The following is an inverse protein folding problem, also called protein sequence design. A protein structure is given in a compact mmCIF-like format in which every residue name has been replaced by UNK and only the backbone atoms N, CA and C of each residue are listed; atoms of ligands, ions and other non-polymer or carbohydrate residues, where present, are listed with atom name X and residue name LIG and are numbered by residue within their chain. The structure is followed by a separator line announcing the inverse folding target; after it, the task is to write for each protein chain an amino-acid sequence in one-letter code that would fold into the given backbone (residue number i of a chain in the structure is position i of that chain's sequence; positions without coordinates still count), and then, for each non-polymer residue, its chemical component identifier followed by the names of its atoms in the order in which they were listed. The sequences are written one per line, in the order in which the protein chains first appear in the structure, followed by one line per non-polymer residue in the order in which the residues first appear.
data_IF_303099259477
#
_entry.id   IF_303099259477
#
_cell.length_a   1.000
_cell.length_b   1.000
_cell.length_c   1.000
_cell.angle_alpha   90.00
_cell.angle_beta   90.00
_cell.angle_gamma   90.00
#
_symmetry.space_group_name_H-M   'P 1'
#
loop_
_entity.id
_entity.type
_entity.pdbx_description
1 polymer ?
#
# COMPACT_ATOMS: atom_id res chain seq x y z
N UNK A 1 25.58 14.66 -7.47
CA UNK A 1 25.28 15.41 -8.38
C UNK A 1 26.59 16.66 -7.93
N UNK A 2 27.17 17.49 -8.86
CA UNK A 2 27.65 18.70 -8.16
C UNK A 2 26.71 19.53 -8.21
N UNK A 3 26.39 21.05 -7.82
CA UNK A 3 25.21 21.44 -7.37
C UNK A 3 25.30 22.08 -9.06
N UNK A 4 26.45 22.39 -9.28
CA UNK A 4 26.23 23.17 -10.95
C UNK A 4 25.30 22.06 -12.15
N UNK A 5 25.52 20.56 -11.51
CA UNK A 5 24.75 20.14 -12.72
C UNK A 5 22.78 19.79 -12.12
N UNK A 6 22.92 19.94 -10.60
CA UNK A 6 21.53 20.77 -10.38
C UNK A 6 20.70 21.40 -10.83
N UNK A 7 21.64 22.60 -10.77
CA UNK A 7 20.71 23.94 -11.05
C UNK A 7 20.95 23.54 -12.39
N UNK A 8 21.89 22.91 -13.45
CA UNK A 8 21.23 23.52 -15.07
C UNK A 8 20.11 22.58 -15.33
N UNK A 9 19.81 21.16 -14.75
CA UNK A 9 18.85 20.19 -14.86
C UNK A 9 17.38 21.00 -13.81
N UNK A 10 17.56 21.76 -12.80
CA UNK A 10 16.44 22.66 -12.63
C UNK A 10 15.72 23.52 -13.23
N UNK A 11 16.79 24.59 -13.57
CA UNK A 11 16.54 25.02 -14.94
C UNK A 11 16.10 24.69 -16.43
N UNK A 12 16.29 23.34 -16.54
CA UNK A 12 15.40 22.97 -17.54
C UNK A 12 14.43 22.62 -17.45
N UNK A 13 14.04 22.27 -15.79
CA UNK A 13 12.49 21.77 -15.80
C UNK A 13 11.49 22.79 -15.88
N UNK A 14 11.06 22.60 -17.33
CA UNK A 14 10.02 23.28 -17.64
C UNK A 14 8.42 22.71 -17.11
N UNK A 15 8.26 21.88 -16.51
CA UNK A 15 7.03 21.33 -15.80
C UNK A 15 6.61 22.46 -14.94
N UNK A 16 4.88 22.04 -14.79
CA UNK A 16 3.60 22.65 -13.92
C UNK A 16 4.38 22.62 -12.37
N UNK A 17 4.08 23.17 -11.61
CA UNK A 17 4.15 22.76 -9.90
C UNK A 17 2.83 21.44 -9.36
N UNK A 18 3.40 20.38 -9.69
CA UNK A 18 2.85 19.08 -9.29
C UNK A 18 2.45 18.93 -8.15
N UNK A 19 1.37 18.29 -7.93
CA UNK A 19 0.48 17.59 -6.67
C UNK A 19 1.93 17.17 -5.37
N UNK A 20 1.84 17.37 -4.49
CA UNK A 20 2.76 16.92 -3.49
C UNK A 20 2.26 15.40 -3.71
N UNK A 21 3.56 14.42 -2.95
CA UNK A 21 2.86 12.87 -3.00
C UNK A 21 3.25 12.64 -1.33
N UNK A 22 2.28 11.53 -1.35
CA UNK A 22 2.43 10.44 -0.08
C UNK A 22 2.14 9.00 -0.83
N UNK A 23 2.06 8.39 0.59
CA UNK A 23 1.52 7.04 0.86
C UNK A 23 0.76 7.06 2.06
N UNK A 24 0.02 5.37 1.71
CA UNK A 24 -0.78 5.18 2.76
C UNK A 24 -1.17 3.44 2.91
N UNK A 25 -1.30 2.93 3.89
CA UNK A 25 -0.84 1.53 4.14
C UNK A 25 -2.70 0.99 4.51
N UNK A 26 -2.98 0.01 3.60
CA UNK A 26 -4.24 -0.93 4.46
C UNK A 26 -3.28 -2.47 4.83
N UNK A 27 -3.35 -2.40 5.91
CA UNK A 27 -2.92 -3.88 6.81
C UNK A 27 -4.60 -4.39 7.91
N UNK A 28 -4.26 -5.43 7.13
CA UNK A 28 -5.36 -6.50 7.76
C UNK A 28 -4.81 -7.49 8.45
N UNK A 29 -5.46 -7.69 9.58
CA UNK A 29 -5.55 -9.21 10.17
C UNK A 29 -6.13 -10.65 9.78
N UNK A 30 -5.75 -12.13 10.05
CA UNK A 30 -6.28 -12.90 9.41
C UNK A 30 -7.95 -13.00 9.79
N UNK A 31 -8.53 -12.21 10.56
CA UNK A 31 -9.83 -12.04 10.58
C UNK A 31 -10.21 -10.80 9.49
N UNK A 32 -9.77 -10.32 8.92
CA UNK A 32 -10.10 -9.34 7.66
C UNK A 32 -10.57 -8.08 8.22
N UNK A 33 -10.24 -7.95 10.00
CA UNK A 33 -9.82 -6.46 10.40
C UNK A 33 -8.83 -5.31 10.03
N UNK A 34 -9.32 -4.32 10.04
CA UNK A 34 -8.27 -3.16 9.64
C UNK A 34 -7.54 -2.50 10.41
N UNK A 35 -6.40 -1.92 10.19
CA UNK A 35 -5.57 -1.52 10.91
C UNK A 35 -5.57 0.34 11.00
N UNK A 36 -6.77 1.22 11.37
CA UNK A 36 -6.08 2.42 11.38
C UNK A 36 -5.24 2.56 13.04
N UNK A 37 -5.03 4.09 12.88
CA UNK A 37 -4.38 5.11 13.32
C UNK A 37 -5.42 5.87 14.26
N UNK A 38 -5.65 6.08 15.51
CA UNK A 38 -6.05 7.15 16.20
C UNK A 38 -4.96 8.37 16.28
N UNK A 39 -5.07 9.47 15.10
CA UNK A 39 -4.25 10.57 15.35
C UNK A 39 -4.19 11.77 16.83
N UNK A 40 -2.62 11.71 17.26
CA UNK A 40 -2.94 12.94 18.14
C UNK A 40 -3.41 14.27 17.64
N UNK A 41 -3.17 14.78 16.90
CA UNK A 41 -3.74 16.16 16.52
C UNK A 41 -5.15 16.53 16.68
N UNK A 42 -5.48 15.69 15.58
CA UNK A 42 -7.39 15.46 15.36
C UNK A 42 -7.86 14.97 16.23
N UNK A 43 -7.39 13.43 16.70
CA UNK A 43 -8.13 12.97 17.95
C UNK A 43 -9.03 11.77 16.78
N UNK A 44 -9.04 11.81 15.76
CA UNK A 44 -9.78 10.93 14.60
C UNK A 44 -9.00 9.70 14.55
N UNK A 45 -9.71 8.59 13.72
CA UNK A 45 -9.18 7.79 13.53
C UNK A 45 -8.69 8.15 11.63
N UNK A 46 -7.90 7.32 11.40
CA UNK A 46 -7.25 7.71 10.22
C UNK A 46 -6.25 6.19 9.61
N UNK A 47 -6.03 6.30 8.12
CA UNK A 47 -5.42 5.09 7.77
C UNK A 47 -3.72 5.38 8.35
N UNK A 48 -2.76 4.47 8.59
CA UNK A 48 -1.24 5.08 8.37
C UNK A 48 -1.07 5.41 6.70
N UNK A 49 -0.21 7.12 6.89
CA UNK A 49 -0.38 7.70 5.72
C UNK A 49 0.61 9.22 6.17
N UNK A 50 1.32 9.01 5.47
CA UNK A 50 2.23 10.46 5.52
C UNK A 50 2.96 10.89 3.94
N UNK A 51 3.58 11.77 4.22
CA UNK A 51 3.62 12.46 2.94
C UNK A 51 5.22 12.26 2.45
N UNK A 52 5.51 12.24 1.64
CA UNK A 52 6.67 11.31 0.75
C UNK A 52 8.15 11.87 1.07
N UNK A 53 9.37 11.57 1.55
CA UNK A 53 10.81 12.30 1.29
C UNK A 53 11.05 12.29 -0.17
N UNK A 54 11.91 13.38 -0.26
CA UNK A 54 12.31 13.38 -1.82
C UNK A 54 13.36 12.26 -1.91
N UNK A 55 13.85 11.10 -1.21
CA UNK A 55 14.71 10.05 -1.73
C UNK A 55 13.65 8.82 -1.87
N UNK A 56 12.54 9.08 -1.48
CA UNK A 56 11.40 7.78 -0.97
C UNK A 56 10.65 7.78 -2.67
N UNK A 57 10.39 6.19 -2.84
CA UNK A 57 9.20 5.79 -3.39
C UNK A 57 7.94 5.39 -2.53
N UNK A 58 7.01 5.53 -2.80
CA UNK A 58 5.94 4.96 -2.58
C UNK A 58 5.47 3.50 -1.29
N UNK A 59 6.36 2.72 -1.71
CA UNK A 59 6.30 1.64 -0.48
C UNK A 59 7.51 2.03 0.47
N UNK A 60 8.58 2.59 0.05
CA UNK A 60 9.32 3.03 1.38
C UNK A 60 8.77 4.08 2.09
N UNK A 61 7.93 5.24 1.56
CA UNK A 61 7.10 5.93 2.41
C UNK A 61 5.81 5.32 3.36
N UNK A 62 5.35 4.62 2.61
CA UNK A 62 4.64 3.65 2.81
C UNK A 62 5.06 2.98 4.39
N UNK A 63 6.32 2.26 4.27
CA UNK A 63 7.02 1.51 5.53
C UNK A 63 7.16 2.35 6.45
N UNK A 64 7.82 3.65 6.31
CA UNK A 64 7.81 4.77 7.19
C UNK A 64 7.15 5.00 7.74
N UNK A 65 5.87 5.35 7.64
CA UNK A 65 4.38 5.84 8.03
C UNK A 65 4.51 5.09 8.84
N UNK A 66 4.29 3.93 8.29
CA UNK A 66 3.46 2.77 8.72
C UNK A 66 4.77 2.09 10.48
N UNK A 67 5.66 2.53 10.23
CA UNK A 67 6.82 1.84 11.28
C UNK A 67 6.78 3.39 12.12
N UNK A 68 6.09 4.82 11.55
CA UNK A 68 6.18 5.99 12.81
C UNK A 68 4.82 5.68 12.98
N UNK A 69 3.51 5.43 12.81
CA UNK A 69 2.89 5.30 13.07
C UNK A 69 1.95 4.58 14.30
N UNK A 70 2.59 3.21 14.04
CA UNK A 70 2.12 1.78 14.09
C UNK A 70 3.14 0.84 14.78
N UNK A 71 4.23 1.76 14.86
CA UNK A 71 5.02 0.66 15.40
C UNK A 71 5.03 -1.29 14.00
N UNK A 72 5.24 -0.85 13.23
CA UNK A 72 4.83 -1.81 12.39
C UNK A 72 5.66 -2.23 11.13
N UNK A 73 6.42 -3.12 10.67
CA UNK A 73 7.29 -3.23 9.38
C UNK A 73 6.17 -3.90 8.78
N UNK A 74 6.46 -3.25 7.41
CA UNK A 74 5.57 -4.11 6.25
C UNK A 74 6.07 -4.22 4.69
N UNK A 75 5.26 -5.22 4.15
CA UNK A 75 5.74 -5.34 2.81
C UNK A 75 4.41 -5.02 1.93
N UNK A 76 4.94 -4.04 0.85
CA UNK A 76 3.90 -4.15 -0.09
C UNK A 76 3.16 -4.69 -0.81
N UNK A 77 2.11 -5.61 -1.20
CA UNK A 77 1.72 -6.60 -1.98
C UNK A 77 0.69 -5.93 -3.56
N UNK A 78 0.00 -4.86 -3.00
CA UNK A 78 -1.03 -4.14 -4.21
C UNK A 78 -1.80 -2.97 -3.87
N UNK A 79 -1.86 -2.15 -5.19
CA UNK A 79 -2.22 -0.82 -4.65
C UNK A 79 -3.61 -1.00 -4.77
N UNK A 80 -4.36 -0.86 -3.76
CA UNK A 80 -5.77 -0.49 -4.09
C UNK A 80 -6.39 1.01 -4.59
N UNK A 81 -5.63 1.49 -4.28
CA UNK A 81 -6.13 3.11 -4.99
C UNK A 81 -4.74 4.33 -5.09
N UNK A 82 -5.10 4.94 -6.05
CA UNK A 82 -4.51 6.29 -5.81
C UNK A 82 -5.31 7.35 -5.53
N UNK A 83 -5.13 7.90 -4.08
CA UNK A 83 -5.93 9.43 -3.88
C UNK A 83 -5.57 10.55 -4.10
N UNK A 84 -6.51 11.22 -4.60
CA UNK A 84 -6.69 12.72 -5.12
C UNK A 84 -7.05 13.47 -3.93
N UNK A 85 -6.48 14.45 -3.45
CA UNK A 85 -6.90 15.61 -2.32
C UNK A 85 -6.76 16.75 -3.14
N UNK A 86 -7.60 17.12 -3.43
CA UNK A 86 -7.73 19.14 -4.26
C UNK A 86 -7.05 20.00 -3.13
N UNK A 87 -6.21 20.94 -3.63
CA UNK A 87 -6.03 21.93 -2.96
C UNK A 87 -7.07 22.66 -2.19
N UNK A 88 -6.94 23.35 -1.08
CA UNK A 88 -8.48 23.70 0.33
C UNK A 88 -9.17 22.59 0.56
N UNK A 89 -9.00 20.99 0.12
CA UNK A 89 -9.62 20.18 1.11
C UNK A 89 -8.79 19.59 1.91
N UNK A 90 -9.23 19.18 3.00
CA UNK A 90 -8.12 18.98 4.43
C UNK A 90 -7.99 20.40 5.24
N UNK A 91 -7.95 21.53 4.81
CA UNK A 91 -7.19 22.46 5.31
C UNK A 91 -5.51 22.60 4.41
N UNK A 92 -5.47 21.61 3.54
CA UNK A 92 -4.04 21.67 2.70
C UNK A 92 -3.89 22.97 2.01
N UNK A 93 -2.76 23.66 1.59
CA UNK A 93 -2.85 24.75 0.55
C UNK A 93 -2.42 23.98 -0.68
N UNK A 94 -1.99 22.91 -1.04
CA UNK A 94 -1.83 22.38 -1.86
C UNK A 94 -2.67 20.90 -2.23
N UNK A 95 -2.68 20.43 -3.44
CA UNK A 95 -3.32 19.14 -4.18
C UNK A 95 -1.75 18.10 -3.55
N UNK A 96 -2.70 17.18 -3.05
CA UNK A 96 -1.66 15.64 -2.61
C UNK A 96 -2.22 14.48 -3.57
N UNK A 97 -1.37 13.95 -3.80
CA UNK A 97 -1.99 12.47 -4.67
C UNK A 97 -1.11 10.80 -3.81
N UNK A 98 -1.20 9.76 -3.06
CA UNK A 98 -0.88 8.99 -2.76
C UNK A 98 -1.52 7.59 -3.53
N UNK A 99 -0.93 7.11 -3.55
CA UNK A 99 -1.10 5.22 -3.61
C UNK A 99 -1.66 4.99 -2.13
N UNK A 100 -2.79 4.01 -1.96
CA UNK A 100 -3.32 3.19 -0.61
C UNK A 100 -2.69 2.06 -0.82
N UNK A 101 -2.06 1.44 -0.31
CA UNK A 101 -1.60 -0.09 -0.92
C UNK A 101 -1.64 -0.85 0.39
N UNK A 102 -2.61 -1.87 -0.17
CA UNK A 102 -2.23 -3.36 0.44
C UNK A 102 -1.12 -4.25 1.16
N UNK A 103 -0.75 -3.90 2.71
CA UNK A 103 0.46 -4.23 2.80
C UNK A 103 0.70 -5.69 3.62
N UNK A 104 1.45 -6.51 4.33
CA UNK A 104 1.46 -7.74 5.02
C UNK A 104 2.31 -6.78 5.75
N UNK A 105 2.00 -7.75 7.45
CA UNK A 105 3.30 -7.27 8.56
C UNK A 105 4.17 -8.20 8.47
N UNK A 106 5.80 -8.01 8.18
CA UNK A 106 6.62 -8.91 8.22
C UNK A 106 7.82 -8.62 9.22
N UNK A 107 7.20 -7.65 10.15
CA UNK A 107 8.37 -7.16 11.47
C UNK A 107 7.32 -6.28 12.29
N UNK A 108 8.02 -5.83 13.49
CA UNK A 108 7.79 -5.29 14.55
C UNK A 108 6.58 -5.22 15.22
N UNK A 109 6.37 -4.81 16.30
CA UNK A 109 5.34 -4.98 17.69
C UNK A 109 4.28 -4.13 17.20
N UNK A 110 2.99 -4.39 16.91
CA UNK A 110 2.18 -3.22 17.31
C UNK A 110 2.03 -2.41 18.52
N UNK A 111 2.53 -1.09 18.38
CA UNK A 111 2.65 -0.12 19.50
C UNK A 111 2.17 0.67 18.84
N UNK A 112 1.62 2.01 19.95
CA UNK A 112 1.59 3.37 19.90
C UNK A 112 2.99 4.22 19.88
N UNK A 113 2.94 5.01 19.13
CA UNK A 113 3.94 6.27 18.64
C UNK A 113 3.81 7.83 19.57
N UNK A 114 4.72 8.62 19.81
CA UNK A 114 4.35 9.95 20.01
C UNK A 114 3.32 10.31 18.88
N UNK A 115 2.69 10.09 17.75
CA UNK A 115 1.93 10.41 16.69
C UNK A 115 0.72 9.79 16.41
N UNK A 116 0.32 9.27 17.42
CA UNK A 116 -0.84 8.16 17.66
C UNK A 116 -0.97 7.88 18.86
N UNK A 117 -2.61 8.59 19.89
CA UNK A 117 -3.09 7.52 20.63
C UNK A 117 -3.43 5.98 21.11
N UNK A 118 -4.00 6.01 19.79
CA UNK A 118 -4.52 4.55 19.74
C UNK A 118 -4.18 3.62 18.42
N UNK A 119 -4.09 2.51 18.73
CA UNK A 119 -3.45 1.79 17.03
C UNK A 119 -3.89 0.51 17.55
N UNK A 120 -4.66 -0.46 16.67
CA UNK A 120 -5.56 -1.29 16.48
C UNK A 120 -6.18 -2.12 15.36
N UNK A 121 -6.47 -3.23 15.54
CA UNK A 121 -7.27 -3.94 14.28
C UNK A 121 -9.06 -3.63 15.01
N UNK A 122 -9.70 -3.06 13.92
CA UNK A 122 -10.49 -2.95 13.89
C UNK A 122 -12.01 -3.21 13.02
N UNK A 123 -13.24 -4.04 13.09
CA UNK A 123 -13.70 -4.19 12.17
C UNK A 123 -14.56 -3.10 11.52
N UNK A 124 -14.71 -2.34 10.66
CA UNK A 124 -14.99 -1.12 10.28
C UNK A 124 -16.16 -0.04 10.82
N UNK A 125 -17.12 -1.22 11.12
CA UNK A 125 -18.56 -1.18 11.81
C UNK A 125 -18.12 -0.74 13.75
N UNK A 126 -17.06 -0.87 14.18
CA UNK A 126 -16.63 -0.59 15.02
C UNK A 126 -16.36 0.63 15.19
N UNK A 127 -16.18 1.61 14.53
CA UNK A 127 -15.64 2.87 14.45
C UNK A 127 -16.63 3.55 14.07
N UNK A 128 -17.16 4.85 15.49
CA UNK A 128 -18.63 5.49 14.82
C UNK A 128 -18.33 6.71 13.09
N UNK A 129 -18.88 6.38 12.63
CA UNK A 129 -18.45 7.25 11.17
C UNK A 129 -18.11 8.71 11.75
N UNK A 130 -18.58 9.68 12.74
CA UNK A 130 -18.17 10.83 13.03
C UNK A 130 -16.46 10.56 14.29
N UNK A 131 -16.15 9.43 14.23
CA UNK A 131 -14.76 9.72 14.66
C UNK A 131 -13.72 9.19 13.31
N UNK A 132 -14.24 9.01 12.02
CA UNK A 132 -13.11 9.34 11.22
C UNK A 132 -12.54 10.81 10.51
N UNK A 133 -11.27 10.40 10.28
CA UNK A 133 -10.81 11.63 9.30
C UNK A 133 -11.50 11.37 8.30
N UNK A 134 -11.72 12.66 7.59
CA UNK A 134 -12.83 13.84 6.47
C UNK A 134 -12.85 12.22 5.28
N UNK A 135 -11.57 12.01 4.76
CA UNK A 135 -11.67 10.82 4.14
C UNK A 135 -11.04 9.50 4.36
N UNK A 136 -11.57 9.02 5.49
CA UNK A 136 -10.66 7.83 5.63
C UNK A 136 -11.55 6.59 5.99
N UNK A 137 -12.99 6.97 5.55
CA UNK A 137 -14.11 6.00 6.08
C UNK A 137 -14.41 5.41 4.80
N UNK A 138 -14.52 5.91 3.75
CA UNK A 138 -14.52 5.90 2.38
C UNK A 138 -12.98 4.97 1.80
N UNK A 139 -12.01 5.10 2.11
CA UNK A 139 -10.77 4.61 2.48
C UNK A 139 -10.70 3.31 2.93
N UNK A 140 -11.12 2.81 3.84
CA UNK A 140 -11.20 1.66 4.63
C UNK A 140 -12.41 0.30 3.88
N UNK A 141 -13.74 1.25 3.84
CA UNK A 141 -14.55 0.39 3.29
C UNK A 141 -14.13 -0.01 1.91
N UNK A 142 -13.35 0.89 0.93
CA UNK A 142 -12.77 0.42 -0.19
C UNK A 142 -11.82 -0.67 0.29
N UNK A 143 -10.79 -0.74 1.28
CA UNK A 143 -10.01 -1.52 1.61
C UNK A 143 -10.48 -2.65 1.59
N UNK A 144 -11.71 -2.82 2.72
CA UNK A 144 -12.04 -4.36 2.96
C UNK A 144 -12.98 -4.97 2.24
N UNK A 145 -13.70 -4.15 1.12
CA UNK A 145 -14.39 -4.64 -0.34
C UNK A 145 -12.89 -5.08 -0.97
N UNK A 146 -11.30 -4.74 -0.89
CA UNK A 146 -10.33 -5.24 -1.79
C UNK A 146 -10.42 -6.74 -1.22
N UNK A 147 -10.21 -6.51 -0.04
CA UNK A 147 -9.62 -7.80 1.10
C UNK A 147 -10.66 -9.20 1.12
N UNK A 148 -11.96 -8.71 0.61
CA UNK A 148 -12.93 -9.37 0.49
C UNK A 148 -12.64 -10.33 -0.79
N UNK A 149 -12.74 -9.79 -2.06
CA UNK A 149 -12.37 -10.34 -2.72
C UNK A 149 -11.01 -11.08 -3.48
N UNK A 150 -10.24 -10.69 -2.84
CA UNK A 150 -8.57 -11.37 -2.77
C UNK A 150 -8.84 -12.88 -1.69
N UNK A 151 -9.59 -12.81 -0.41
CA UNK A 151 -9.65 -14.06 -0.30
C UNK A 151 -10.67 -15.15 -0.24
N UNK A 152 -12.00 -14.18 -1.55
CA UNK A 152 -12.56 -15.35 -2.20
C UNK A 152 -12.22 -15.66 -3.62
N UNK A 153 -10.77 -15.30 -4.41
CA UNK A 153 -10.07 -15.70 -5.00
C UNK A 153 -9.30 -16.86 -5.08
N UNK A 154 -8.68 -16.72 -3.63
CA UNK A 154 -7.23 -17.47 -3.25
C UNK A 154 -8.44 -18.89 -2.82
N UNK A 155 -9.79 -18.58 -2.33
CA UNK A 155 -10.51 -19.94 -2.12
C UNK A 155 -10.62 -20.95 -3.27
N UNK A 156 -11.00 -20.36 -4.26
CA UNK A 156 -11.48 -20.33 -5.70
C UNK A 156 -10.37 -21.33 -6.19
N UNK A 157 -9.22 -20.74 -6.24
CA UNK A 157 -7.99 -20.93 -6.71
C UNK A 157 -7.62 -22.60 -5.48
N UNK A 158 -7.43 -22.14 -4.69
CA UNK A 158 -7.51 -23.64 -4.09
C UNK A 158 -8.40 -24.68 -4.16
N UNK A 159 -9.83 -24.37 -4.85
CA UNK A 159 -10.50 -25.71 -4.52
C UNK A 159 -10.30 -26.35 -6.04
N UNK A 160 -9.85 -25.38 -7.05
CA UNK A 160 -9.60 -25.94 -8.19
C UNK A 160 -8.03 -26.76 -9.07
N UNK A 161 -7.54 -26.85 -7.83
CA UNK A 161 -6.79 -27.72 -7.77
C UNK A 161 -5.89 -28.14 -8.98
N UNK A 162 -4.85 -27.21 -9.25
CA UNK A 162 -3.77 -27.02 -10.57
C UNK A 162 -4.27 -26.20 -11.75
N UNK A 163 -4.29 -25.11 -11.71
CA UNK A 163 -3.80 -23.90 -12.71
C UNK A 163 -2.62 -23.82 -13.30
N UNK A 164 -1.93 -23.69 -14.37
CA UNK A 164 -1.32 -22.73 -14.91
C UNK A 164 -2.05 -22.21 -15.22
N UNK A 165 -1.36 -20.57 -15.29
CA UNK A 165 -1.74 -19.53 -15.65
C UNK A 165 -0.58 -19.36 -16.63
N UNK A 166 -0.90 -18.40 -18.08
CA UNK A 166 -0.19 -17.65 -18.46
C UNK A 166 -0.55 -15.85 -18.14
N UNK A 167 0.46 -15.44 -17.39
CA UNK A 167 0.41 -14.05 -17.27
C UNK A 167 1.09 -13.74 -18.64
N UNK A 168 0.26 -12.33 -18.99
CA UNK A 168 0.81 -11.86 -20.40
C UNK A 168 2.17 -11.18 -20.16
N UNK A 169 3.36 -11.56 -21.11
CA UNK A 169 4.81 -11.27 -21.17
C UNK A 169 5.59 -12.35 -20.85
N UNK A 170 4.99 -13.82 -21.39
CA UNK A 170 6.19 -14.97 -21.41
C UNK A 170 6.48 -15.48 -20.06
N UNK A 171 5.52 -15.18 -18.79
CA UNK A 171 5.94 -15.99 -17.67
C UNK A 171 5.31 -17.27 -17.55
N UNK A 172 5.34 -18.22 -16.92
CA UNK A 172 4.39 -19.27 -16.59
C UNK A 172 4.67 -19.25 -14.98
N UNK A 173 3.51 -19.84 -14.24
CA UNK A 173 3.78 -19.88 -12.84
C UNK A 173 2.76 -21.64 -12.70
N UNK A 174 3.74 -22.21 -12.08
CA UNK A 174 3.21 -23.63 -11.75
C UNK A 174 3.52 -23.73 -10.35
N UNK A 175 1.82 -24.11 -10.28
CA UNK A 175 1.71 -24.03 -8.59
C UNK A 175 1.74 -25.82 -8.72
N UNK A 176 2.75 -26.28 -8.04
CA UNK A 176 2.60 -27.36 -7.14
C UNK A 176 1.79 -27.96 -6.23
N UNK A 177 1.46 -29.07 -5.70
CA UNK A 177 0.61 -29.33 -4.51
C UNK A 177 0.90 -29.08 -3.38
N UNK A 178 -0.29 -28.67 -2.46
CA UNK A 178 0.10 -28.06 -1.17
C UNK A 178 1.25 -28.10 -0.17
N UNK A 179 1.98 -27.43 0.26
CA UNK A 179 2.79 -28.52 1.75
C UNK A 179 3.49 -27.22 2.43
N UNK A 180 3.59 -25.33 2.08
CA UNK A 180 3.86 -24.56 3.41
C UNK A 180 4.02 -23.47 2.95
N UNK A 181 3.80 -22.37 3.99
CA UNK A 181 3.55 -20.78 3.68
C UNK A 181 5.17 -20.35 3.27
N UNK A 182 5.89 -20.80 2.10
CA UNK A 182 7.15 -19.92 1.74
C UNK A 182 7.09 -19.90 0.13
N UNK A 183 7.92 -18.76 0.05
CA UNK A 183 8.24 -17.92 -1.61
C UNK A 183 7.57 -18.82 -2.39
N UNK A 184 7.30 -18.20 -3.30
CA UNK A 184 6.46 -18.59 -4.87
C UNK A 184 7.49 -18.25 -5.82
N UNK A 185 7.92 -19.26 -6.54
CA UNK A 185 8.77 -19.34 -7.50
C UNK A 185 8.50 -19.43 -8.85
N UNK A 186 8.76 -17.89 -9.41
CA UNK A 186 9.19 -17.43 -10.62
C UNK A 186 9.93 -18.00 -11.15
N UNK A 187 9.78 -19.03 -12.74
CA UNK A 187 10.51 -19.08 -13.30
C UNK A 187 10.50 -18.86 -14.95
N UNK A 188 11.74 -18.27 -15.97
CA UNK A 188 11.49 -18.36 -17.27
C UNK A 188 11.12 -19.46 -17.51
N UNK A 189 10.15 -19.28 -19.15
CA UNK A 189 9.90 -19.60 -19.93
C UNK A 189 11.34 -20.59 -20.12
N UNK A 190 11.32 -21.93 -20.48
CA UNK A 190 12.41 -22.41 -21.32
C UNK A 190 12.91 -21.77 -22.96
N UNK A 191 13.59 -21.78 -23.36
CA UNK A 191 14.06 -20.81 -24.24
C UNK A 191 13.36 -21.98 -25.77
N UNK A 192 12.22 -21.18 -26.36
CA UNK A 192 12.07 -22.23 -27.46
C UNK A 192 13.30 -21.70 -28.50
N UNK A 193 13.37 -22.70 -29.88
CA UNK A 193 14.07 -23.23 -30.25
C UNK A 193 14.58 -21.70 -30.71
N UNK A 194 15.82 -21.29 -31.10
CA UNK A 194 16.47 -20.27 -31.61
C UNK A 194 16.12 -20.27 -33.49
N UNK A 195 15.75 -19.54 -33.55
CA UNK A 195 15.18 -19.55 -35.60
C UNK A 195 16.86 -18.68 -35.64
N UNK A 196 17.12 -19.36 -36.48
CA UNK A 196 18.94 -18.86 -36.42
C UNK A 196 18.68 -18.52 -38.46
N UNK A 197 18.83 -17.22 -38.30
CA UNK A 197 20.01 -16.65 -39.17
C UNK A 197 19.60 -15.31 -39.04
#
# INVERSE_FOLDING_TARGET
MSEDDVAERLECDIGPITPKVGAGAAIFDDEGRILPIKRHNTKCWAIPAGAGEDSENAPECMVRETLAEAGLVCEARGVIDVFFTPAGVLGLPYAMRGPFIHCVVTGEQLQTTDEALEVGYFHPDEIPSDQYHADTEPRIQLAVSYWRLLNEQTSQEESDGNGTYELGRGFQLKCGPQGHRGARRISPLPHGPQIGR
#
